data_IF_990471553345
#
_entry.id   IF_990471553345
#
_cell.length_a   1.000
_cell.length_b   1.000
_cell.length_c   1.000
_cell.angle_alpha   90.00
_cell.angle_beta   90.00
_cell.angle_gamma   90.00
#
_symmetry.space_group_name_H-M   'P 1'
#
loop_
_entity.id
_entity.type
_entity.pdbx_description
1 polymer ?
#
# COMPACT_ATOMS: atom_id res chain seq x y z
N UNK A 1 -37.59 -8.46 14.19
CA UNK A 1 -37.25 -7.50 14.35
C UNK A 1 -35.58 -7.70 13.90
N UNK A 2 -35.09 -6.44 12.80
CA UNK A 2 -34.00 -6.66 12.75
C UNK A 2 -32.89 -5.36 12.88
N UNK A 3 -31.89 -4.91 13.25
CA UNK A 3 -31.40 -4.21 13.81
C UNK A 3 -30.11 -4.34 13.23
N UNK A 4 -29.52 -2.95 12.44
CA UNK A 4 -28.07 -3.07 11.71
C UNK A 4 -27.47 -2.28 12.26
N UNK A 5 -25.85 -2.47 11.87
CA UNK A 5 -25.28 -1.63 12.54
C UNK A 5 -24.35 -1.10 10.86
N UNK A 6 -24.27 0.00 10.43
CA UNK A 6 -23.87 0.33 9.11
C UNK A 6 -22.64 1.02 9.19
N UNK A 7 -21.41 0.49 8.57
CA UNK A 7 -20.77 0.94 8.81
C UNK A 7 -19.92 1.96 7.51
N UNK A 8 -18.98 3.05 7.04
CA UNK A 8 -18.24 3.21 6.03
C UNK A 8 -17.37 4.15 6.34
N UNK A 9 -15.65 3.72 5.89
CA UNK A 9 -14.44 3.98 6.02
C UNK A 9 -13.55 4.53 4.55
N UNK A 10 -14.01 3.94 3.60
CA UNK A 10 -13.95 4.19 2.62
C UNK A 10 -13.27 5.12 1.65
N UNK A 11 -13.44 6.74 2.54
CA UNK A 11 -13.99 7.83 1.55
C UNK A 11 -13.11 8.76 2.72
N UNK A 12 -12.89 10.26 2.46
CA UNK A 12 -12.70 10.91 3.61
C UNK A 12 -13.57 11.06 4.78
N UNK A 13 -14.55 10.67 4.46
CA UNK A 13 -15.51 10.47 5.72
C UNK A 13 -16.05 9.46 6.51
N UNK A 14 -16.09 9.46 7.51
CA UNK A 14 -16.20 8.26 8.72
C UNK A 14 -17.93 7.87 8.71
N UNK A 15 -18.84 7.38 8.17
CA UNK A 15 -20.15 7.31 8.26
C UNK A 15 -20.31 5.89 9.65
N UNK A 16 -21.20 6.47 10.43
CA UNK A 16 -21.93 5.04 11.03
C UNK A 16 -23.66 5.56 10.71
N UNK A 17 -24.45 4.37 10.63
CA UNK A 17 -25.96 4.53 10.65
C UNK A 17 -26.60 3.16 11.18
N UNK A 18 -27.48 3.15 12.10
CA UNK A 18 -28.37 2.32 12.71
C UNK A 18 -29.44 2.47 11.79
N UNK A 19 -29.78 0.86 11.09
CA UNK A 19 -31.69 0.80 10.45
C UNK A 19 -31.78 -0.59 11.77
N UNK A 20 -33.35 0.47 11.64
CA UNK A 20 -34.08 -0.55 12.73
C UNK A 20 -35.17 -0.84 12.62
N UNK A 21 -35.56 -2.19 11.60
CA UNK A 21 -37.07 -2.36 11.54
C UNK A 21 -37.20 -1.51 9.69
N UNK A 22 -36.12 -1.88 9.37
CA UNK A 22 -36.12 -0.71 7.67
C UNK A 22 -36.14 0.75 7.96
N UNK A 23 -36.34 1.12 8.96
CA UNK A 23 -35.86 2.65 9.73
C UNK A 23 -34.71 3.18 9.89
N UNK A 24 -34.29 4.62 9.44
CA UNK A 24 -32.81 4.90 10.11
C UNK A 24 -33.48 5.60 11.31
N UNK A 25 -32.63 4.98 12.32
CA UNK A 25 -32.90 5.28 13.72
C UNK A 25 -31.63 6.23 14.36
N UNK A 26 -30.31 6.06 13.78
CA UNK A 26 -29.15 7.11 14.06
C UNK A 26 -28.44 7.15 12.24
N UNK A 27 -27.98 8.18 12.42
CA UNK A 27 -27.47 8.29 11.13
C UNK A 27 -26.30 10.12 11.71
N UNK A 28 -24.95 9.39 11.41
CA UNK A 28 -23.69 10.43 12.10
C UNK A 28 -22.52 10.36 10.87
N UNK A 29 -22.07 11.15 10.51
CA UNK A 29 -20.90 11.21 10.12
C UNK A 29 -19.61 11.96 10.40
N UNK A 30 -17.98 11.76 10.48
CA UNK A 30 -17.35 13.04 10.46
C UNK A 30 -16.35 13.09 9.64
N UNK A 31 -15.94 14.09 8.92
CA UNK A 31 -14.83 14.18 7.85
C UNK A 31 -13.51 14.27 8.68
N UNK A 32 -12.67 13.81 7.73
CA UNK A 32 -11.24 13.71 7.81
C UNK A 32 -10.61 12.14 7.41
N UNK A 33 -9.91 12.54 6.69
CA UNK A 33 -9.36 11.15 6.13
C UNK A 33 -8.22 10.19 6.65
N UNK A 34 -7.57 10.89 8.03
CA UNK A 34 -6.64 10.61 8.53
C UNK A 34 -7.43 10.06 10.23
N UNK A 35 -7.92 10.56 10.08
CA UNK A 35 -9.08 10.45 11.83
C UNK A 35 -9.91 8.83 12.10
N UNK A 36 -9.83 8.15 10.54
CA UNK A 36 -11.01 7.47 10.57
C UNK A 36 -10.97 6.12 12.53
N UNK A 37 -9.55 6.18 12.64
CA UNK A 37 -9.53 5.03 13.66
C UNK A 37 -9.84 5.75 15.11
N UNK A 38 -9.36 7.10 15.18
CA UNK A 38 -10.16 8.09 16.11
C UNK A 38 -11.53 8.12 16.46
N UNK A 39 -12.16 8.30 15.51
CA UNK A 39 -13.51 9.03 14.83
C UNK A 39 -14.35 7.94 14.84
N UNK A 40 -14.10 6.34 14.30
CA UNK A 40 -15.12 5.39 13.94
C UNK A 40 -15.65 5.02 15.23
N UNK A 41 -14.45 4.62 16.61
CA UNK A 41 -14.90 4.51 17.46
C UNK A 41 -16.71 5.37 18.79
N UNK A 42 -15.89 6.38 18.71
CA UNK A 42 -16.72 7.38 19.31
C UNK A 42 -18.10 7.43 18.15
N UNK A 43 -18.36 7.66 16.87
CA UNK A 43 -19.90 7.42 16.02
C UNK A 43 -20.30 5.96 16.63
N UNK A 44 -20.15 4.80 16.50
CA UNK A 44 -20.63 3.62 17.14
C UNK A 44 -20.56 3.48 19.11
N UNK A 45 -20.15 4.28 19.50
CA UNK A 45 -20.31 4.51 21.07
C UNK A 45 -22.13 5.16 21.19
N UNK A 46 -22.04 6.28 19.86
CA UNK A 46 -23.12 7.05 20.10
C UNK A 46 -24.34 6.58 19.62
N UNK A 47 -24.12 5.81 18.18
CA UNK A 47 -25.00 4.72 18.17
C UNK A 47 -25.68 3.88 19.02
N UNK A 48 -24.39 3.35 19.93
CA UNK A 48 -25.22 2.26 20.74
C UNK A 48 -26.10 2.95 21.80
N UNK A 49 -26.12 4.40 21.60
CA UNK A 49 -26.99 4.71 23.01
C UNK A 49 -28.22 4.86 22.67
N UNK A 50 -28.41 4.86 21.11
CA UNK A 50 -29.94 4.67 20.60
C UNK A 50 -30.32 3.25 19.96
N UNK A 51 -29.36 2.72 19.70
CA UNK A 51 -29.81 1.03 19.88
C UNK A 51 -28.82 -0.31 20.24
N UNK A 52 -28.92 -0.53 21.81
CA UNK A 52 -27.79 -1.45 21.76
C UNK A 52 -27.47 -3.17 21.30
N UNK A 53 -28.61 -3.37 21.01
CA UNK A 53 -29.22 -4.96 20.72
C UNK A 53 -28.75 -4.42 19.04
N UNK A 54 -27.69 -5.05 18.12
CA UNK A 54 -27.52 -5.05 16.92
C UNK A 54 -27.54 -6.59 16.63
N UNK A 55 -28.10 -6.97 15.52
CA UNK A 55 -28.80 -8.14 14.72
C UNK A 55 -27.26 -8.67 14.21
N UNK A 56 -26.66 -7.76 12.89
CA UNK A 56 -26.04 -7.71 12.05
C UNK A 56 -25.13 -6.33 11.47
N UNK A 57 -23.82 -6.55 11.66
CA UNK A 57 -23.28 -5.51 10.80
C UNK A 57 -22.85 -5.27 9.41
N UNK A 58 -23.26 -4.59 8.69
CA UNK A 58 -22.65 -3.96 7.25
C UNK A 58 -21.58 -3.00 7.50
N UNK A 59 -20.60 -3.87 6.42
CA UNK A 59 -19.48 -2.84 6.30
C UNK A 59 -18.63 -2.63 4.46
N UNK A 60 -18.61 -1.07 4.47
CA UNK A 60 -18.15 -0.69 3.42
C UNK A 60 -16.76 -1.41 3.03
N UNK A 61 -16.55 -1.94 1.57
CA UNK A 61 -15.48 -3.05 1.42
C UNK A 61 -14.49 -2.17 0.95
N UNK A 62 -15.20 -0.87 0.36
CA UNK A 62 -14.31 0.21 -0.98
C UNK A 62 -14.85 0.42 -2.40
N UNK A 63 -13.98 0.71 -3.26
CA UNK A 63 -12.60 0.89 -2.93
C UNK A 63 -11.94 2.29 -2.06
N UNK A 64 -11.39 2.42 -1.50
CA UNK A 64 -10.82 3.42 -0.83
C UNK A 64 -9.31 3.54 -0.50
N UNK A 65 -8.54 4.20 0.17
CA UNK A 65 -7.30 3.93 0.97
C UNK A 65 -7.45 2.87 1.95
N UNK A 66 -6.22 2.78 1.68
CA UNK A 66 -5.84 1.27 2.75
C UNK A 66 -5.89 1.05 4.21
N UNK A 67 -5.44 2.66 4.83
CA UNK A 67 -5.78 2.46 6.29
C UNK A 67 -6.98 3.05 6.65
N UNK A 68 -8.12 3.69 5.91
CA UNK A 68 -9.19 3.67 6.19
C UNK A 68 -9.90 2.66 5.70
N UNK A 69 -9.71 2.11 4.90
CA UNK A 69 -10.29 0.33 5.00
C UNK A 69 -10.53 -0.54 5.79
N UNK A 70 -8.98 -0.32 6.08
CA UNK A 70 -8.82 -1.40 7.30
C UNK A 70 -9.79 -1.18 8.53
N UNK A 71 -9.19 0.15 9.08
CA UNK A 71 -10.10 0.49 10.15
C UNK A 71 -11.59 0.08 10.38
N UNK A 72 -12.28 0.13 9.30
CA UNK A 72 -13.44 0.02 9.22
C UNK A 72 -14.26 -1.49 9.11
N UNK A 73 -13.06 -2.26 7.83
CA UNK A 73 -13.66 -3.80 7.88
C UNK A 73 -13.00 -4.14 9.25
N UNK A 74 -11.98 -4.04 9.94
CA UNK A 74 -11.41 -4.55 11.09
C UNK A 74 -11.83 -4.34 12.27
N UNK A 75 -12.86 -2.92 12.44
CA UNK A 75 -13.95 -2.93 13.17
C UNK A 75 -15.08 -3.42 13.43
N UNK A 76 -15.56 -3.68 12.20
CA UNK A 76 -16.72 -4.05 12.03
C UNK A 76 -16.52 -6.05 12.33
N UNK A 77 -16.12 -6.29 11.54
CA UNK A 77 -15.29 -7.90 11.96
C UNK A 77 -15.11 -8.53 13.66
N UNK A 78 -14.51 -7.25 14.16
CA UNK A 78 -14.30 -7.69 15.57
C UNK A 78 -15.68 -7.27 16.68
N UNK A 79 -16.05 -6.55 15.86
CA UNK A 79 -17.14 -6.17 16.60
C UNK A 79 -18.54 -7.75 16.58
N UNK A 80 -18.76 -8.05 15.66
CA UNK A 80 -19.32 -9.33 14.97
C UNK A 80 -18.74 -10.21 15.63
N UNK A 81 -17.62 -10.50 15.73
CA UNK A 81 -17.35 -11.50 16.37
C UNK A 81 -17.21 -11.52 17.89
N UNK A 82 -17.14 -10.42 18.79
CA UNK A 82 -17.01 -10.28 19.78
C UNK A 82 -18.91 -10.59 20.33
N UNK A 83 -19.50 -10.46 19.40
CA UNK A 83 -21.35 -10.18 20.08
C UNK A 83 -21.75 -11.45 19.41
N UNK A 84 -20.63 -12.65 18.85
CA UNK A 84 -21.39 -13.77 17.93
C UNK A 84 -22.57 -13.33 16.78
N UNK A 85 -22.33 -12.12 16.20
CA UNK A 85 -23.58 -11.60 15.43
C UNK A 85 -22.75 -11.73 14.13
N UNK A 86 -23.54 -11.99 12.62
CA UNK A 86 -22.67 -11.85 11.02
C UNK A 86 -22.38 -10.08 10.87
N UNK A 87 -21.52 -10.45 10.02
CA UNK A 87 -21.19 -9.38 8.96
C UNK A 87 -21.29 -9.24 7.59
N UNK A 88 -21.78 -8.58 6.55
CA UNK A 88 -21.49 -7.94 5.32
C UNK A 88 -20.91 -7.53 5.04
N UNK A 89 -20.22 -7.69 3.63
CA UNK A 89 -19.55 -6.33 3.14
C UNK A 89 -20.09 -6.11 1.93
N UNK A 90 -20.43 -4.53 1.86
CA UNK A 90 -20.74 -4.12 -0.35
C UNK A 90 -19.73 -2.92 -0.32
N UNK A 91 -20.36 -3.11 -1.85
CA UNK A 91 -19.31 -2.09 -2.30
C UNK A 91 -19.66 -0.51 -2.08
N UNK A 92 -18.71 0.54 -1.52
CA UNK A 92 -18.68 2.07 -1.21
C UNK A 92 -19.63 2.80 -2.46
N UNK A 93 -19.13 2.25 -3.63
CA UNK A 93 -19.59 3.63 -4.82
C UNK A 93 -20.90 3.27 -5.09
N UNK A 94 -20.97 1.84 -5.02
CA UNK A 94 -22.96 1.12 -5.42
C UNK A 94 -23.56 2.21 -4.32
N UNK A 95 -23.31 2.49 -3.02
CA UNK A 95 -23.94 3.68 -2.03
C UNK A 95 -23.93 4.84 -2.26
N UNK A 96 -22.56 5.20 -2.87
CA UNK A 96 -22.62 6.90 -3.71
C UNK A 96 -23.65 6.67 -5.45
N UNK A 97 -23.71 5.80 -5.74
CA UNK A 97 -24.65 5.31 -7.02
C UNK A 97 -26.08 5.30 -6.71
N UNK A 98 -26.52 4.69 -5.63
CA UNK A 98 -27.78 4.47 -5.20
C UNK A 98 -28.23 5.74 -4.48
N UNK A 99 -27.89 7.27 -5.16
CA UNK A 99 -28.31 8.37 -4.56
C UNK A 99 -28.74 9.19 -6.20
N UNK A 100 -28.33 8.52 -6.85
CA UNK A 100 -28.50 9.33 -8.33
C UNK A 100 -29.25 8.09 -9.35
N UNK A 101 -30.29 8.81 -10.52
CA UNK A 101 -31.00 8.04 -11.28
C UNK A 101 -31.13 8.06 -12.75
N UNK A 102 -29.66 8.66 -13.29
CA UNK A 102 -29.19 9.44 -14.38
C UNK A 102 -28.52 7.87 -15.13
N UNK A 103 -28.60 7.69 -16.46
CA UNK A 103 -29.33 6.48 -17.07
C UNK A 103 -27.94 6.18 -17.61
N UNK A 104 -26.61 6.40 -17.51
CA UNK A 104 -25.34 6.04 -17.69
C UNK A 104 -24.22 7.12 -16.81
N UNK A 105 -23.49 6.97 -15.84
CA UNK A 105 -22.74 7.88 -15.04
C UNK A 105 -21.53 7.17 -14.26
N UNK A 106 -20.72 7.80 -14.07
CA UNK A 106 -19.45 7.62 -13.19
C UNK A 106 -19.62 8.05 -11.87
N UNK A 107 -19.06 6.83 -10.88
CA UNK A 107 -18.98 7.55 -9.17
C UNK A 107 -17.39 7.24 -9.25
N UNK A 108 -16.87 8.65 -8.69
CA UNK A 108 -15.83 8.42 -8.33
C UNK A 108 -15.09 9.47 -7.22
N UNK A 109 -14.27 8.25 -6.24
CA UNK A 109 -13.47 8.67 -4.95
C UNK A 109 -12.07 9.06 -5.02
N UNK A 110 -11.32 9.93 -4.56
CA UNK A 110 -9.65 9.86 -3.79
C UNK A 110 -9.01 8.78 -3.77
N UNK A 111 -8.32 8.58 -4.98
CA UNK A 111 -7.29 6.98 -4.83
C UNK A 111 -5.91 7.49 -3.87
N UNK A 112 -6.10 8.97 -3.83
CA UNK A 112 -4.60 9.39 -3.35
C UNK A 112 -3.85 9.85 -4.78
N UNK A 113 -2.75 10.42 -4.43
CA UNK A 113 -1.66 10.51 -5.66
C UNK A 113 -2.41 10.77 -6.64
N UNK A 114 -3.27 11.85 -6.80
CA UNK A 114 -3.88 12.45 -8.15
C UNK A 114 -4.36 11.57 -9.07
N UNK A 115 -4.94 10.41 -8.13
CA UNK A 115 -5.69 9.30 -8.49
C UNK A 115 -7.17 9.39 -7.97
N UNK A 116 -7.91 8.56 -9.01
CA UNK A 116 -9.37 8.34 -8.42
C UNK A 116 -9.87 7.16 -9.04
N UNK A 117 -10.79 6.24 -7.50
CA UNK A 117 -11.07 5.10 -7.58
C UNK A 117 -12.49 5.56 -8.64
N UNK A 118 -12.49 4.41 -9.14
CA UNK A 118 -13.92 4.74 -10.05
C UNK A 118 -15.04 3.66 -10.38
N UNK A 119 -16.07 3.67 -10.78
CA UNK A 119 -16.63 2.10 -11.37
C UNK A 119 -17.83 3.45 -12.06
N UNK A 120 -18.99 2.68 -13.41
CA UNK A 120 -19.71 3.20 -13.90
C UNK A 120 -20.91 2.56 -13.67
N UNK A 121 -22.12 3.28 -13.96
CA UNK A 121 -23.15 2.90 -13.83
C UNK A 121 -24.09 3.21 -14.81
N UNK A 122 -24.72 2.15 -15.57
CA UNK A 122 -25.91 2.12 -16.19
C UNK A 122 -27.59 1.84 -16.17
N UNK A 123 -28.51 2.25 -15.77
CA UNK A 123 -29.76 2.54 -15.37
C UNK A 123 -29.63 1.74 -13.87
N UNK A 124 -28.47 2.46 -13.16
CA UNK A 124 -28.60 1.96 -11.95
C UNK A 124 -27.45 0.97 -11.35
N UNK A 125 -27.35 0.16 -12.66
CA UNK A 125 -26.79 -0.99 -12.11
C UNK A 125 -25.09 -0.97 -13.06
N UNK A 126 -24.21 -1.36 -11.92
CA UNK A 126 -22.64 -1.39 -12.11
C UNK A 126 -22.47 -1.72 -13.07
N UNK A 127 -21.50 -1.40 -14.11
CA UNK A 127 -21.07 -1.94 -15.28
C UNK A 127 -19.00 -2.23 -14.99
N UNK A 128 -19.09 -3.72 -14.87
CA UNK A 128 -17.68 -4.21 -14.34
C UNK A 128 -17.36 -3.97 -12.87
N UNK A 129 -15.83 -3.83 -12.61
CA UNK A 129 -15.47 -3.61 -11.26
C UNK A 129 -14.62 -2.91 -11.09
N UNK A 130 -14.87 -1.80 -10.08
CA UNK A 130 -14.42 -0.71 -9.62
C UNK A 130 -12.72 -0.48 -10.59
N UNK A 131 -12.08 0.44 -10.84
CA UNK A 131 -10.92 0.70 -11.21
C UNK A 131 -10.31 2.01 -10.63
N UNK A 132 -9.41 1.98 -11.31
CA UNK A 132 -8.24 3.30 -10.82
C UNK A 132 -7.73 3.84 -11.98
N UNK A 133 -7.61 5.56 -12.09
CA UNK A 133 -7.28 6.41 -13.33
C UNK A 133 -7.10 7.60 -12.76
N UNK A 134 -6.34 8.84 -13.39
CA UNK A 134 -6.43 9.70 -13.06
C UNK A 134 -7.26 10.63 -13.41
N UNK A 135 -7.88 11.49 -13.00
CA UNK A 135 -9.34 12.05 -13.14
C UNK A 135 -9.27 12.91 -14.61
N UNK A 136 -8.03 13.29 -15.64
CA UNK A 136 -8.09 13.51 -16.86
C UNK A 136 -8.91 12.08 -17.60
N UNK A 137 -8.78 11.20 -17.61
CA UNK A 137 -9.06 10.40 -18.02
C UNK A 137 -10.39 10.16 -17.69
N UNK A 138 -10.98 10.23 -17.06
CA UNK A 138 -12.53 10.50 -16.52
C UNK A 138 -13.20 11.63 -17.50
N UNK A 139 -12.60 12.87 -17.30
CA UNK A 139 -13.36 14.11 -18.03
C UNK A 139 -13.11 13.88 -19.61
N UNK A 140 -12.40 12.80 -20.06
CA UNK A 140 -12.33 12.61 -21.65
C UNK A 140 -13.18 11.80 -22.01
N UNK A 141 -14.07 11.21 -21.39
CA UNK A 141 -15.55 9.96 -21.24
C UNK A 141 -16.54 10.88 -22.15
N UNK A 142 -16.10 11.73 -21.27
CA UNK A 142 -18.19 13.52 -20.98
C UNK A 142 -18.97 12.76 -20.60
N UNK A 143 -19.30 11.79 -19.79
CA UNK A 143 -19.98 11.12 -18.64
C UNK A 143 -20.19 11.93 -17.38
N UNK A 144 -21.42 12.29 -16.84
CA UNK A 144 -21.44 12.51 -15.48
C UNK A 144 -20.59 12.18 -15.10
N UNK A 145 -20.33 12.80 -13.69
CA UNK A 145 -19.06 12.07 -12.42
C UNK A 145 -19.69 12.54 -11.03
N UNK A 146 -19.86 11.59 -10.62
CA UNK A 146 -20.49 11.90 -9.21
C UNK A 146 -19.64 11.44 -7.97
N UNK A 147 -19.44 12.20 -6.75
CA UNK A 147 -19.14 11.20 -5.56
C UNK A 147 -18.24 12.58 -5.09
N UNK A 148 -16.57 12.06 -4.30
CA UNK A 148 -16.24 12.79 -3.13
C UNK A 148 -16.22 14.28 -3.53
N UNK A 149 -15.39 14.36 -5.10
CA UNK A 149 -15.15 15.75 -5.89
C UNK A 149 -16.25 16.75 -5.36
N UNK A 150 -17.75 16.08 -5.86
CA UNK A 150 -18.89 17.11 -5.45
C UNK A 150 -19.61 16.87 -4.18
N UNK A 151 -18.44 16.39 -3.04
CA UNK A 151 -18.81 16.05 -1.68
C UNK A 151 -20.11 15.59 -1.40
N UNK A 152 -19.95 14.24 -2.80
CA UNK A 152 -20.86 12.87 -1.93
C UNK A 152 -20.37 11.80 -1.85
N UNK A 153 -21.09 11.14 -0.58
CA UNK A 153 -19.98 10.12 -0.12
C UNK A 153 -21.00 9.02 -0.17
N UNK A 154 -20.30 7.67 0.35
CA UNK A 154 -21.25 6.61 0.11
C UNK A 154 -22.51 6.85 1.68
N UNK A 155 -23.69 6.55 1.49
CA UNK A 155 -24.60 6.41 2.10
C UNK A 155 -25.12 4.69 2.78
N UNK A 156 -24.30 4.77 4.23
CA UNK A 156 -25.01 3.70 4.77
C UNK A 156 -26.04 2.96 4.62
N UNK A 157 -27.21 4.38 4.68
CA UNK A 157 -28.41 3.79 4.70
C UNK A 157 -29.14 2.63 3.89
N UNK A 158 -28.41 2.88 2.57
CA UNK A 158 -28.75 1.76 0.94
C UNK A 158 -27.94 0.32 1.27
N UNK A 159 -27.02 0.31 2.12
CA UNK A 159 -26.09 -1.22 2.19
C UNK A 159 -26.82 -2.07 2.59
N UNK A 160 -28.33 -2.08 3.73
CA UNK A 160 -28.69 -2.97 3.66
C UNK A 160 -29.45 -3.41 2.47
N UNK A 161 -29.88 -2.62 1.43
CA UNK A 161 -30.96 -3.14 0.25
C UNK A 161 -29.74 -3.55 -1.23
N UNK A 162 -28.52 -2.57 -0.94
CA UNK A 162 -27.44 -3.69 -1.58
C UNK A 162 -26.40 -4.92 -1.36
N UNK A 163 -26.87 -5.31 0.10
CA UNK A 163 -26.77 -6.43 0.65
C UNK A 163 -27.31 -7.58 0.63
N UNK A 164 -28.82 -7.15 0.61
CA UNK A 164 -30.46 -8.06 -0.24
C UNK A 164 -30.15 -8.69 -0.99
N UNK A 165 -29.18 -7.74 -2.25
CA UNK A 165 -29.22 -7.88 -3.74
C UNK A 165 -28.02 -8.86 -3.90
N UNK A 166 -27.88 -9.63 -3.09
CA UNK A 166 -26.44 -10.23 -3.04
C UNK A 166 -25.28 -10.30 -3.84
N UNK A 167 -24.71 -8.60 -3.74
CA UNK A 167 -23.32 -7.67 -4.14
C UNK A 167 -23.09 -7.64 -3.01
N UNK A 168 -22.37 -9.08 -2.36
CA UNK A 168 -21.21 -8.85 -1.12
C UNK A 168 -19.89 -9.57 -0.93
N UNK A 169 -19.17 -8.63 -0.63
CA UNK A 169 -17.76 -8.84 -0.44
C UNK A 169 -17.40 -9.73 0.94
N UNK A 170 -16.53 -10.59 0.94
CA UNK A 170 -15.69 -10.86 1.91
C UNK A 170 -14.30 -10.22 1.85
N UNK A 171 -13.81 -10.02 0.74
CA UNK A 171 -12.57 -9.32 0.91
C UNK A 171 -12.77 -7.98 0.74
N UNK A 172 -11.56 -6.80 0.99
CA UNK A 172 -11.65 -5.26 0.65
C UNK A 172 -11.61 -5.74 -0.98
N UNK A 173 -12.18 -4.38 -1.44
CA UNK A 173 -12.11 -3.96 -3.06
C UNK A 173 -10.65 -3.05 -3.08
N UNK A 174 -9.37 -4.27 -3.19
CA UNK A 174 -8.53 -3.27 -3.44
C UNK A 174 -8.11 -3.45 -5.16
N UNK A 175 -8.48 -2.09 -5.25
CA UNK A 175 -8.56 -1.77 -6.99
C UNK A 175 -6.96 -1.89 -7.37
N UNK A 176 -6.22 -0.94 -6.51
CA UNK A 176 -4.67 -0.80 -6.14
C UNK A 176 -3.87 -1.84 -5.51
N UNK A 177 -2.87 -2.50 -6.07
CA UNK A 177 -1.74 -2.97 -5.08
C UNK A 177 -1.73 -2.16 -3.96
N UNK A 178 -1.82 -2.34 -2.45
CA UNK A 178 -1.20 -1.49 -1.45
C UNK A 178 0.37 -0.94 -1.46
N UNK A 179 0.64 0.09 -1.48
CA UNK A 179 2.13 0.53 -1.12
C UNK A 179 2.71 -0.41 -0.41
N UNK A 180 2.38 -0.45 0.71
CA UNK A 180 3.14 -1.68 1.53
C UNK A 180 2.97 -3.10 0.72
N UNK A 181 4.45 -3.45 -0.19
CA UNK A 181 4.41 -4.55 -0.38
C UNK A 181 4.53 -5.49 0.83
N UNK A 182 3.59 -6.58 1.51
CA UNK A 182 4.14 -7.16 2.39
C UNK A 182 5.27 -8.04 2.09
N UNK A 183 6.12 -7.76 3.72
CA UNK A 183 7.48 -7.91 3.90
C UNK A 183 7.46 -9.91 3.36
N UNK A 184 8.80 -10.35 2.96
CA UNK A 184 8.56 -11.36 2.36
C UNK A 184 8.20 -12.49 3.77
N UNK A 185 7.09 -13.11 3.69
CA UNK A 185 6.61 -14.39 4.94
C UNK A 185 7.96 -15.01 5.32
N UNK A 186 8.07 -14.80 6.83
CA UNK A 186 9.27 -15.67 7.40
C UNK A 186 10.47 -14.95 7.02
N UNK A 187 10.92 -14.26 6.66
CA UNK A 187 12.19 -13.06 6.78
C UNK A 187 12.34 -12.27 7.57
N UNK A 188 13.27 -11.95 8.32
CA UNK A 188 13.33 -10.91 9.38
C UNK A 188 14.03 -9.95 8.90
N UNK A 189 14.46 -8.63 8.79
CA UNK A 189 15.24 -8.06 8.45
C UNK A 189 15.69 -7.17 9.90
N UNK A 190 17.18 -7.05 9.83
CA UNK A 190 17.47 -6.18 10.61
C UNK A 190 19.13 -5.22 10.49
N UNK A 191 19.36 -4.80 11.49
CA UNK A 191 20.70 -4.01 10.91
C UNK A 191 22.10 -5.38 11.00
N UNK A 192 22.61 -5.24 10.52
CA UNK A 192 24.24 -5.94 10.00
C UNK A 192 24.65 -5.88 11.35
N UNK A 193 25.16 -6.65 11.63
CA UNK A 193 26.36 -6.84 12.84
C UNK A 193 27.53 -7.57 12.75
N UNK A 194 28.54 -7.26 12.88
CA UNK A 194 29.90 -7.66 12.65
C UNK A 194 30.10 -8.92 12.28
N UNK A 195 29.06 -10.10 13.62
CA UNK A 195 28.85 -11.46 13.31
C UNK A 195 28.46 -12.05 12.26
N UNK A 196 27.68 -11.25 11.09
CA UNK A 196 27.47 -11.47 9.50
C UNK A 196 28.32 -11.23 8.70
N UNK A 197 29.67 -10.69 8.88
CA UNK A 197 30.61 -10.30 7.93
C UNK A 197 30.74 -11.76 7.06
N UNK A 198 31.33 -12.39 7.74
CA UNK A 198 31.61 -14.06 7.05
C UNK A 198 30.70 -14.40 6.06
N UNK A 199 29.15 -14.29 6.71
CA UNK A 199 27.97 -15.07 6.10
C UNK A 199 27.97 -14.16 4.82
N UNK A 200 27.77 -13.00 5.06
CA UNK A 200 27.78 -11.88 4.06
C UNK A 200 28.85 -11.77 2.53
N UNK A 201 30.07 -12.33 3.22
CA UNK A 201 31.04 -12.60 2.01
C UNK A 201 30.79 -13.64 1.36
N UNK A 202 29.95 -14.92 1.98
CA UNK A 202 29.96 -16.29 1.08
C UNK A 202 28.84 -15.57 0.05
N UNK A 203 27.93 -14.69 0.57
CA UNK A 203 26.99 -14.84 -0.62
C UNK A 203 27.70 -13.67 -1.23
N UNK A 204 28.60 -12.71 -1.35
CA UNK A 204 29.12 -11.90 -2.37
C UNK A 204 30.09 -12.74 -3.16
N UNK A 205 30.60 -13.71 -2.33
CA UNK A 205 31.16 -14.42 -3.07
C UNK A 205 30.53 -15.63 -4.27
N UNK A 206 30.02 -16.11 -3.66
CA UNK A 206 28.60 -16.76 -4.59
C UNK A 206 28.13 -16.17 -5.27
N UNK A 207 27.78 -14.53 -5.37
CA UNK A 207 26.93 -13.74 -6.65
C UNK A 207 28.02 -13.28 -7.58
N UNK A 208 29.50 -13.04 -7.14
CA UNK A 208 30.00 -12.63 -8.16
C UNK A 208 31.50 -13.31 -8.00
N UNK A 209 31.88 -13.92 -7.64
CA UNK A 209 33.31 -14.36 -7.87
C UNK A 209 34.28 -13.90 -7.51
N UNK A 210 34.93 -13.49 -8.51
CA UNK A 210 36.15 -12.42 -8.65
C UNK A 210 35.85 -11.17 -8.78
N UNK A 211 34.86 -10.79 -9.12
CA UNK A 211 33.76 -9.19 -9.44
C UNK A 211 33.32 -8.71 -7.82
N UNK A 212 33.29 -9.44 -7.11
CA UNK A 212 32.85 -8.84 -5.62
C UNK A 212 33.82 -8.54 -4.75
N UNK A 213 33.22 -7.79 -3.73
CA UNK A 213 34.41 -7.58 -2.88
C UNK A 213 35.01 -8.67 -2.12
N UNK A 214 36.51 -7.71 -1.89
CA UNK A 214 37.09 -8.90 -0.97
C UNK A 214 36.67 -8.69 0.44
N UNK A 215 37.13 -9.70 1.17
CA UNK A 215 36.81 -9.71 2.50
C UNK A 215 37.39 -8.47 3.69
N UNK A 216 38.54 -8.02 2.92
CA UNK A 216 39.11 -6.27 3.74
C UNK A 216 38.18 -4.97 3.01
N UNK A 217 37.54 -5.26 2.05
CA UNK A 217 36.83 -4.07 1.05
C UNK A 217 35.64 -3.74 1.88
N UNK A 218 35.08 -5.15 2.35
CA UNK A 218 33.84 -5.27 2.87
C UNK A 218 33.64 -5.12 4.40
N UNK A 219 34.59 -5.48 5.18
CA UNK A 219 35.09 -5.07 5.96
C UNK A 219 34.99 -3.29 6.52
N UNK A 220 35.90 -2.94 5.66
CA UNK A 220 36.22 -1.58 5.44
C UNK A 220 35.03 -0.49 5.13
N UNK A 221 34.07 -1.01 4.58
CA UNK A 221 33.06 -0.30 3.97
C UNK A 221 32.00 -0.40 4.94
N UNK A 222 31.89 -1.58 5.57
CA UNK A 222 30.93 -1.64 7.31
C UNK A 222 31.23 -0.95 8.31
N UNK A 223 32.61 -0.83 8.19
CA UNK A 223 32.98 0.15 9.54
C UNK A 223 32.66 1.85 9.71
N UNK A 224 32.60 2.23 8.46
CA UNK A 224 32.31 3.66 8.24
C UNK A 224 30.45 4.16 9.26
N UNK A 225 30.71 5.36 9.88
CA UNK A 225 29.79 6.01 10.47
C UNK A 225 28.86 6.46 9.60
N UNK A 226 29.10 6.74 8.57
CA UNK A 226 28.15 8.03 7.62
C UNK A 226 27.23 6.32 6.75
N UNK A 227 27.54 5.22 7.06
CA UNK A 227 26.31 4.50 6.29
C UNK A 227 26.08 3.58 6.89
N UNK A 228 24.91 2.96 6.21
CA UNK A 228 24.08 1.92 7.02
C UNK A 228 24.08 0.67 6.23
N UNK A 229 24.38 -0.21 7.10
CA UNK A 229 24.21 -2.05 6.47
C UNK A 229 22.73 -2.87 7.11
N UNK A 230 22.11 -3.22 6.26
CA UNK A 230 20.40 -3.86 6.41
C UNK A 230 21.48 -5.50 6.02
N UNK A 231 20.77 -6.43 6.56
CA UNK A 231 20.76 -7.77 7.17
C UNK A 231 19.71 -8.44 6.96
N UNK A 232 19.07 -9.69 5.74
CA UNK A 232 17.76 -10.44 5.85
C UNK A 232 18.19 -11.51 6.35
N UNK A 233 17.06 -12.60 7.14
CA UNK A 233 17.39 -13.84 7.71
C UNK A 233 16.01 -14.43 7.46
N UNK A 234 16.11 -15.87 6.74
CA UNK A 234 15.47 -16.74 7.07
C UNK A 234 15.80 -17.77 7.96
N UNK A 235 14.66 -18.56 9.03
CA UNK A 235 15.07 -20.04 9.40
C UNK A 235 16.32 -19.31 10.15
N UNK A 236 17.26 -18.06 10.24
CA UNK A 236 18.10 -18.33 11.35
C UNK A 236 19.43 -17.59 10.77
N UNK A 237 19.44 -18.51 9.28
CA UNK A 237 20.52 -18.01 8.05
C UNK A 237 20.70 -16.45 7.25
N UNK A 238 21.53 -16.15 7.16
CA UNK A 238 22.00 -14.90 6.73
C UNK A 238 21.68 -15.10 5.09
N UNK A 239 19.87 -14.54 4.55
CA UNK A 239 20.28 -14.50 2.85
C UNK A 239 20.80 -13.61 2.17
N UNK A 240 20.79 -12.68 2.63
CA UNK A 240 20.74 -11.43 2.00
C UNK A 240 21.71 -9.87 2.56
N UNK A 241 22.05 -9.03 2.01
CA UNK A 241 22.50 -7.54 2.78
C UNK A 241 22.54 -6.52 2.22
N UNK A 242 22.17 -5.44 2.67
CA UNK A 242 22.69 -4.56 1.63
C UNK A 242 23.20 -3.07 2.02
N UNK A 243 24.44 -2.38 1.30
CA UNK A 243 24.47 -0.89 2.39
C UNK A 243 24.45 -0.16 1.65
N UNK A 244 24.38 1.03 2.38
CA UNK A 244 24.39 2.69 1.92
C UNK A 244 24.88 3.68 2.23
N UNK A 245 25.65 4.34 1.59
CA UNK A 245 26.24 5.53 2.12
C UNK A 245 25.55 6.80 1.96
N UNK A 246 26.08 7.80 3.37
CA UNK A 246 25.11 9.59 2.50
C UNK A 246 26.70 9.76 1.96
N UNK A 247 26.84 10.19 1.34
CA UNK A 247 27.61 11.64 0.82
C UNK A 247 27.40 13.12 0.56
N UNK A 248 27.43 13.82 1.45
CA UNK A 248 26.77 15.30 1.60
C UNK A 248 25.69 15.26 0.87
N UNK A 249 24.48 14.40 1.53
CA UNK A 249 23.15 14.81 0.79
C UNK A 249 22.93 13.98 -0.03
N UNK A 250 23.59 13.29 -0.42
CA UNK A 250 23.48 12.18 -1.39
C UNK A 250 23.83 10.87 -1.16
N UNK A 251 22.33 10.15 -1.35
CA UNK A 251 22.49 8.82 -0.76
C UNK A 251 23.27 7.71 -1.83
N UNK A 252 24.67 6.93 -1.51
CA UNK A 252 24.94 5.78 -2.41
C UNK A 252 24.66 3.88 -1.86
N UNK A 253 23.85 3.83 -2.80
CA UNK A 253 23.48 2.20 -2.94
C UNK A 253 25.17 1.59 -3.23
N UNK A 254 25.67 1.43 -2.22
CA UNK A 254 27.16 0.35 -1.88
C UNK A 254 26.99 -1.20 -2.70
N UNK A 255 25.64 -1.48 -2.29
CA UNK A 255 25.64 -3.03 -2.50
C UNK A 255 24.56 -3.57 -2.23
N UNK A 256 23.89 -4.48 -2.57
CA UNK A 256 22.56 -5.41 -2.41
C UNK A 256 22.18 -6.12 -3.29
N UNK A 257 22.50 -7.64 -2.54
CA UNK A 257 22.84 -8.59 -2.81
C UNK A 257 21.72 -10.03 -2.19
N UNK A 258 21.17 -10.85 -2.82
CA UNK A 258 20.05 -11.89 -2.44
C UNK A 258 21.09 -13.05 -2.73
N UNK A 259 21.09 -14.23 -1.94
CA UNK A 259 21.68 -15.39 -2.05
C UNK A 259 21.01 -15.72 -3.15
N UNK A 260 21.02 -16.54 -4.03
CA UNK A 260 20.28 -17.61 -5.08
C UNK A 260 19.33 -18.15 -4.90
N UNK A 261 19.18 -18.96 -3.81
CA UNK A 261 17.73 -19.57 -4.02
C UNK A 261 16.51 -18.87 -3.16
N UNK A 262 17.23 -17.81 -2.89
CA UNK A 262 16.30 -16.53 -1.87
C UNK A 262 16.42 -15.08 -3.59
N UNK A 263 16.33 -14.99 -4.28
CA UNK A 263 16.04 -14.20 -5.50
C UNK A 263 14.72 -14.17 -5.69
N UNK A 264 13.73 -13.33 -6.12
CA UNK A 264 12.34 -13.16 -6.87
C UNK A 264 11.45 -13.31 -5.84
N UNK A 265 11.65 -13.41 -4.61
CA UNK A 265 10.88 -13.68 -3.48
C UNK A 265 9.96 -12.18 -2.97
N UNK A 266 10.64 -10.96 -3.49
CA UNK A 266 10.17 -9.62 -2.88
C UNK A 266 11.19 -9.23 -2.04
N UNK A 267 12.63 -9.73 -1.55
CA UNK A 267 13.81 -9.39 -0.37
C UNK A 267 14.48 -7.93 -1.20
N UNK A 268 14.96 -8.12 -2.28
CA UNK A 268 15.90 -6.77 -2.55
C UNK A 268 14.64 -6.01 -2.76
N UNK A 269 13.73 -5.95 -3.39
CA UNK A 269 12.32 -4.82 -2.99
C UNK A 269 12.28 -4.31 -1.65
N UNK A 270 12.43 -4.98 -0.93
CA UNK A 270 12.41 -4.81 0.82
C UNK A 270 13.53 -4.08 1.35
N UNK A 271 14.65 -4.86 0.62
CA UNK A 271 15.79 -4.27 0.83
C UNK A 271 16.25 -2.85 0.50
N UNK A 272 15.77 -2.27 -0.35
CA UNK A 272 16.14 -1.35 -1.28
C UNK A 272 15.18 0.04 -0.85
N UNK A 273 14.16 -0.41 -0.29
CA UNK A 273 13.09 0.59 0.38
C UNK A 273 13.70 0.69 1.62
N UNK A 274 14.15 0.34 2.06
CA UNK A 274 14.24 0.04 3.54
C UNK A 274 15.86 1.50 3.48
N UNK A 275 16.60 0.96 2.55
CA UNK A 275 17.90 1.89 2.50
C UNK A 275 17.30 3.79 1.64
N UNK A 276 16.05 3.79 0.62
CA UNK A 276 15.53 4.74 0.46
C UNK A 276 14.94 5.40 1.43
N UNK A 277 14.18 4.83 2.75
CA UNK A 277 13.72 5.10 3.77
C UNK A 277 15.03 5.99 4.65
N UNK A 278 16.02 5.07 5.13
CA UNK A 278 17.13 5.29 5.68
C UNK A 278 17.60 7.06 4.78
N UNK A 279 18.20 7.16 3.79
CA UNK A 279 18.62 7.93 2.81
C UNK A 279 17.62 9.15 3.45
N UNK A 280 16.20 9.33 3.03
CA UNK A 280 15.35 9.96 3.58
C UNK A 280 15.38 10.55 5.59
N UNK A 281 15.13 9.76 6.52
CA UNK A 281 15.56 10.07 7.72
C UNK A 281 16.85 10.92 7.43
N UNK A 282 17.78 10.58 6.76
CA UNK A 282 19.11 11.35 6.48
C UNK A 282 19.48 12.62 6.19
N UNK A 283 18.16 13.06 5.34
CA UNK A 283 17.62 14.51 4.67
C UNK A 283 18.67 14.16 3.48
N UNK A 284 18.72 13.49 2.98
CA UNK A 284 19.40 13.30 1.48
C UNK A 284 18.60 13.25 0.24
N UNK A 285 18.79 14.33 -0.77
CA UNK A 285 18.38 15.06 -1.58
C UNK A 285 18.29 13.97 -3.09
N UNK A 286 18.80 12.84 -2.67
CA UNK A 286 18.74 11.61 -3.69
C UNK A 286 19.38 10.53 -3.08
N UNK A 287 19.35 9.57 -3.67
CA UNK A 287 19.84 8.24 -4.01
C UNK A 287 20.56 8.02 -5.41
N UNK A 288 21.60 7.23 -5.30
CA UNK A 288 22.07 7.21 -6.36
C UNK A 288 22.70 5.44 -6.39
N UNK A 289 23.09 4.59 -7.39
CA UNK A 289 23.37 3.42 -7.45
C UNK A 289 23.94 3.31 -8.67
N UNK A 290 25.56 2.33 -8.95
CA UNK A 290 25.74 1.96 -10.37
C UNK A 290 25.28 0.28 -10.38
N UNK A 291 25.25 0.18 -11.68
CA UNK A 291 24.41 -1.53 -12.10
C UNK A 291 25.02 -1.82 -13.25
N UNK A 292 25.45 -2.77 -13.68
CA UNK A 292 26.00 -3.72 -14.62
C UNK A 292 25.45 -3.23 -15.98
N UNK A 293 25.67 -2.82 -17.30
CA UNK A 293 25.08 -2.91 -18.31
C UNK A 293 23.99 -4.83 -18.64
N UNK A 294 23.42 -4.71 -19.15
CA UNK A 294 22.56 -5.70 -19.26
C UNK A 294 22.11 -6.82 -17.69
N UNK A 295 22.49 -6.45 -16.59
CA UNK A 295 21.60 -6.97 -15.58
C UNK A 295 20.18 -6.91 -15.79
N UNK A 296 19.33 -7.40 -16.28
CA UNK A 296 17.98 -7.84 -16.25
C UNK A 296 17.25 -8.23 -15.45
N UNK A 297 18.12 -8.68 -14.46
CA UNK A 297 17.57 -9.01 -12.46
C UNK A 297 17.39 -7.19 -12.19
N UNK A 298 17.91 -6.68 -12.08
CA UNK A 298 18.58 -5.44 -11.31
C UNK A 298 17.42 -3.97 -11.38
N UNK A 299 17.77 -4.40 -12.85
CA UNK A 299 17.48 -2.74 -13.72
C UNK A 299 15.91 -2.80 -13.88
N UNK A 300 15.37 -3.53 -13.52
CA UNK A 300 13.23 -3.59 -13.65
C UNK A 300 13.10 -3.32 -12.01
N UNK A 301 14.10 -3.71 -11.26
CA UNK A 301 14.19 -3.39 -9.63
C UNK A 301 13.91 -1.60 -9.34
N UNK A 302 15.17 -1.89 -10.22
CA UNK A 302 15.12 0.33 -9.94
C UNK A 302 14.49 0.74 -10.56
N UNK A 303 14.36 0.45 -11.76
CA UNK A 303 13.24 1.36 -12.53
C UNK A 303 11.68 1.84 -11.82
N UNK A 304 11.53 0.35 -10.91
CA UNK A 304 9.93 0.19 -10.39
C UNK A 304 10.20 1.10 -9.29
N UNK A 305 11.19 1.66 -8.71
CA UNK A 305 11.05 2.26 -7.59
C UNK A 305 11.60 3.64 -8.11
N UNK A 306 11.30 3.90 -9.07
CA UNK A 306 11.40 5.61 -10.26
C UNK A 306 13.16 6.14 -10.20
N UNK A 307 13.45 5.40 -10.01
CA UNK A 307 15.27 5.64 -10.35
C UNK A 307 15.43 6.19 -11.98
N UNK A 308 16.03 6.66 -12.76
CA UNK A 308 16.73 6.89 -13.39
C UNK A 308 18.01 6.94 -14.37
N UNK A 309 18.13 6.63 -15.12
CA UNK A 309 19.73 6.50 -15.81
C UNK A 309 19.79 8.33 -16.13
N UNK A 310 21.04 8.29 -15.51
CA UNK A 310 21.62 9.69 -15.68
C UNK A 310 22.73 10.01 -16.45
N UNK A 311 24.05 8.68 -16.61
CA UNK A 311 25.39 8.49 -17.13
C UNK A 311 25.50 6.99 -17.27
N UNK A 312 26.69 6.61 -18.30
CA UNK A 312 27.35 5.51 -17.99
C UNK A 312 28.37 5.62 -18.13
N UNK A 313 29.30 4.74 -17.49
CA UNK A 313 30.69 4.85 -16.54
C UNK A 313 31.71 3.89 -17.56
N UNK A 314 32.35 4.01 -18.68
CA UNK A 314 32.94 2.75 -19.23
C UNK A 314 33.97 2.00 -18.24
N UNK A 315 34.51 0.90 -18.69
CA UNK A 315 35.35 -0.02 -17.74
C UNK A 315 34.85 -0.11 -16.06
N UNK A 316 33.85 0.68 -15.78
CA UNK A 316 34.14 0.58 -14.62
C UNK A 316 34.10 -0.33 -13.87
N UNK A 317 34.02 -2.09 -13.94
CA UNK A 317 33.80 -3.30 -13.04
C UNK A 317 34.96 -3.44 -14.01
N UNK A 318 35.61 -2.92 -14.26
CA UNK A 318 37.13 -4.00 -15.82
C UNK A 318 36.49 -3.85 -17.06
N UNK A 319 37.83 -4.03 -17.60
CA UNK A 319 37.75 -4.32 -19.27
C UNK A 319 36.20 -4.42 -20.01
N UNK A 320 35.47 -3.87 -20.56
CA UNK A 320 34.25 -4.19 -21.13
C UNK A 320 33.05 -3.82 -20.14
N UNK A 321 33.24 -3.63 -18.66
CA UNK A 321 32.13 -3.81 -18.40
C UNK A 321 31.26 -2.56 -17.69
N UNK A 322 30.78 -2.04 -18.47
CA UNK A 322 29.91 -0.35 -18.31
C UNK A 322 28.60 -0.58 -17.45
N UNK A 323 29.18 0.58 -16.32
CA UNK A 323 27.99 0.54 -15.44
C UNK A 323 26.92 1.40 -15.83
N UNK A 324 25.58 1.44 -15.62
CA UNK A 324 24.39 2.69 -15.44
C UNK A 324 24.56 3.45 -14.38
N UNK A 325 25.21 4.24 -14.16
CA UNK A 325 24.86 5.38 -13.34
C UNK A 325 23.23 5.77 -13.38
N UNK A 326 22.72 5.24 -11.94
CA UNK A 326 21.15 5.51 -12.27
C UNK A 326 20.66 6.48 -11.31
N UNK A 327 19.61 7.46 -10.81
CA UNK A 327 19.76 8.39 -9.56
C UNK A 327 17.94 8.45 -9.65
N UNK A 328 17.32 8.04 -8.42
CA UNK A 328 16.06 8.86 -8.07
C UNK A 328 16.62 9.96 -6.65
N UNK A 329 15.56 11.45 -7.07
CA UNK A 329 15.35 11.90 -6.51
C UNK A 329 13.71 11.84 -5.12
N UNK A 330 14.78 12.22 -4.43
CA UNK A 330 13.95 12.09 -2.77
C UNK A 330 13.18 13.50 -2.41
N UNK A 331 12.38 13.50 -2.58
CA UNK A 331 11.13 14.58 -1.65
C UNK A 331 10.40 13.94 -0.66
#
# INVERSE_FOLDING_TARGET
MSTYLLLDTSTSRTSVVIVKNGEVVFSEYSDGALSHGETLPKLVVAALKVASQIDEVIVGMGPGPFTGLRVGISFAQSFAFARGIKWQGVCSLDAIASQFSDKDFLVAVDARRKEVFYARYTDGVRIGEPNVCQPSQLDALQIPIYGEALNQFPDPSAFVDIANSNKTYSAPIYVRRPDAYPAPVGVKFRPMTQLDLVPAFAIEKAAYGKDGWSMAQLKEEYAGSDRMYVAAEFGGELISYAGVFNLAGVADVLTLTVADGHRRKGIGRELLRRLIDWSRTQKCEAIMLEVRVGNEEAIPLYTSFGFIEISRRKDYYGPGKTAIVMRKELK
#
